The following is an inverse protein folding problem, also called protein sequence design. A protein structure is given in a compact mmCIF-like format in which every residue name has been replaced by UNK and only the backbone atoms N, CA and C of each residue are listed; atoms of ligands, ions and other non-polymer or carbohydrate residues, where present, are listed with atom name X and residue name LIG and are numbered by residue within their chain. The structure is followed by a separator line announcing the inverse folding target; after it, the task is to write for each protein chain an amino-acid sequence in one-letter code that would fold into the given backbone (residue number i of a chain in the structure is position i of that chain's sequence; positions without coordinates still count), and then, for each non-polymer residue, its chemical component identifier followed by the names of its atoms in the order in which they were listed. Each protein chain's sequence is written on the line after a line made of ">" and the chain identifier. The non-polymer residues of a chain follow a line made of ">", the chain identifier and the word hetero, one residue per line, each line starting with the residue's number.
data_IF_844994696863
#
_entry.id   IF_844994696863
#
_cell.length_a   1.000
_cell.length_b   1.000
_cell.length_c   1.000
_cell.angle_alpha   90.00
_cell.angle_beta   90.00
_cell.angle_gamma   90.00
#
_symmetry.space_group_name_H-M   'P 1'
#
loop_
_entity.id
_entity.type
_entity.pdbx_description
1 polymer ?
#
# COMPACT_ATOMS: atom_id res chain seq x y z
N UNK A 1 -0.30 -27.91 -51.03
CA UNK A 1 1.55 -28.54 -50.48
C UNK A 1 1.61 -27.49 -49.85
N UNK A 2 1.40 -27.90 -48.43
CA UNK A 2 1.94 -27.38 -47.13
C UNK A 2 3.22 -26.60 -47.14
N UNK A 3 3.69 -25.40 -47.33
CA UNK A 3 5.19 -25.28 -47.53
C UNK A 3 6.03 -25.30 -46.47
N UNK A 4 7.41 -26.39 -46.39
CA UNK A 4 8.26 -26.37 -45.34
C UNK A 4 8.46 -24.91 -44.23
N UNK A 5 8.11 -24.14 -45.35
CA UNK A 5 8.48 -22.61 -44.48
C UNK A 5 7.15 -22.71 -43.47
N UNK A 6 6.08 -22.72 -43.91
CA UNK A 6 4.20 -22.47 -43.26
C UNK A 6 4.87 -23.76 -42.05
N UNK A 7 4.83 -24.73 -41.94
CA UNK A 7 5.46 -25.52 -40.49
C UNK A 7 6.54 -25.28 -39.87
N UNK A 8 7.36 -24.41 -40.44
CA UNK A 8 8.36 -23.87 -39.56
C UNK A 8 7.54 -22.35 -38.69
N UNK A 9 6.45 -21.97 -39.38
CA UNK A 9 6.32 -20.72 -38.75
C UNK A 9 5.24 -20.88 -37.63
N UNK A 10 4.21 -22.04 -37.89
CA UNK A 10 4.00 -22.84 -36.65
C UNK A 10 4.48 -23.23 -35.55
N UNK A 11 5.56 -23.97 -35.73
CA UNK A 11 6.58 -24.60 -34.81
C UNK A 11 6.99 -23.25 -34.06
N UNK A 12 7.89 -22.21 -34.67
CA UNK A 12 7.63 -20.56 -34.04
C UNK A 12 6.94 -19.95 -33.45
N UNK A 13 5.26 -20.09 -33.72
CA UNK A 13 4.21 -19.67 -32.76
C UNK A 13 4.28 -20.27 -31.73
N UNK A 14 4.34 -21.56 -32.14
CA UNK A 14 3.99 -22.58 -30.67
C UNK A 14 5.18 -22.32 -29.33
N UNK A 15 6.48 -22.21 -30.12
CA UNK A 15 7.25 -22.03 -29.05
C UNK A 15 7.25 -20.41 -28.29
N UNK A 16 6.58 -19.43 -28.67
CA UNK A 16 6.09 -18.15 -28.92
C UNK A 16 5.61 -18.20 -27.61
N UNK A 17 4.31 -19.64 -27.66
CA UNK A 17 3.03 -19.94 -26.68
C UNK A 17 3.64 -20.15 -25.35
N UNK A 18 4.23 -20.85 -25.74
CA UNK A 18 4.86 -21.57 -24.35
C UNK A 18 6.21 -20.32 -23.67
N UNK A 19 6.48 -19.58 -24.35
CA UNK A 19 7.01 -18.48 -23.93
C UNK A 19 6.20 -17.26 -23.17
N UNK A 20 5.07 -17.11 -23.80
CA UNK A 20 4.17 -15.95 -23.30
C UNK A 20 3.50 -16.60 -22.19
N UNK A 21 3.05 -18.50 -21.76
CA UNK A 21 2.43 -18.71 -20.67
C UNK A 21 3.64 -18.60 -20.02
N UNK A 22 4.98 -18.81 -19.83
CA UNK A 22 6.17 -18.72 -18.84
C UNK A 22 5.97 -17.43 -18.28
N UNK A 23 6.30 -16.50 -18.86
CA UNK A 23 6.34 -14.64 -18.92
C UNK A 23 4.56 -14.36 -18.12
N UNK A 24 3.81 -15.10 -18.49
CA UNK A 24 2.48 -14.68 -17.41
C UNK A 24 2.17 -15.30 -16.05
N UNK A 25 2.78 -17.05 -16.26
CA UNK A 25 3.25 -17.51 -14.96
C UNK A 25 4.36 -16.33 -14.21
N UNK A 26 4.90 -15.87 -14.68
CA UNK A 26 5.84 -15.05 -14.05
C UNK A 26 5.17 -14.12 -13.44
N UNK A 27 3.92 -13.66 -13.57
CA UNK A 27 2.97 -12.65 -12.88
C UNK A 27 3.78 -10.87 -12.61
N UNK A 28 4.64 -10.82 -13.62
CA UNK A 28 5.42 -9.37 -13.59
C UNK A 28 4.72 -8.18 -13.71
N UNK A 29 3.14 -8.71 -14.54
CA UNK A 29 2.20 -7.71 -14.59
C UNK A 29 1.32 -7.06 -13.57
N UNK A 30 1.17 -8.25 -12.81
CA UNK A 30 0.23 -8.10 -11.35
C UNK A 30 0.90 -7.51 -10.36
N UNK A 31 2.24 -7.09 -10.32
CA UNK A 31 2.92 -6.23 -9.14
C UNK A 31 3.23 -5.24 -9.73
N UNK A 32 2.64 -4.43 -11.58
CA UNK A 32 2.73 -3.10 -11.71
C UNK A 32 1.41 -2.09 -11.60
N UNK A 33 1.14 -1.47 -11.43
CA UNK A 33 0.06 -0.61 -10.71
C UNK A 33 -0.42 0.15 -12.30
N UNK A 34 0.49 0.86 -12.64
CA UNK A 34 0.17 0.93 -13.97
C UNK A 34 -0.53 -0.20 -15.46
N UNK A 35 0.42 -1.20 -15.24
CA UNK A 35 -0.32 -1.90 -16.16
C UNK A 35 -1.88 -2.69 -15.80
N UNK A 36 -2.00 -2.47 -14.65
CA UNK A 36 -3.27 -3.18 -14.01
C UNK A 36 -4.30 -2.21 -14.36
N UNK A 37 -3.84 -0.83 -14.73
CA UNK A 37 -5.03 0.28 -14.53
C UNK A 37 -5.06 0.50 -16.54
N UNK A 38 -4.07 -0.33 -17.38
CA UNK A 38 -4.49 -0.84 -18.85
C UNK A 38 -5.68 -1.51 -19.13
N UNK A 39 -6.62 -1.11 -19.83
CA UNK A 39 -7.63 -2.10 -20.27
C UNK A 39 -7.26 -3.81 -21.29
N UNK A 40 -6.00 -3.44 -21.88
CA UNK A 40 -5.12 -4.37 -22.95
C UNK A 40 -3.72 -3.64 -22.77
N UNK A 41 -2.70 -4.84 -23.53
CA UNK A 41 -1.10 -5.06 -23.32
C UNK A 41 -0.67 -4.61 -24.80
N UNK A 42 -2.04 -4.80 -25.65
CA UNK A 42 -1.47 -4.52 -26.89
C UNK A 42 -2.34 -3.18 -27.40
N UNK A 43 -2.43 -2.12 -28.35
CA UNK A 43 -3.36 -1.67 -29.10
C UNK A 43 -4.70 -2.24 -29.85
N UNK A 44 -5.63 -1.98 -29.86
CA UNK A 44 -6.68 -2.41 -31.25
C UNK A 44 -6.59 -2.34 -32.27
N UNK A 45 -5.41 -1.31 -32.71
CA UNK A 45 -5.02 -1.91 -33.99
C UNK A 45 -4.22 -2.76 -34.33
N UNK A 46 -3.41 -3.73 -33.55
CA UNK A 46 -2.77 -4.58 -33.88
C UNK A 46 -3.42 -6.19 -33.03
N UNK A 47 -4.43 -5.74 -31.93
CA UNK A 47 -4.81 -6.94 -31.86
C UNK A 47 -6.37 -7.17 -31.39
N UNK A 48 -7.34 -7.80 -31.52
CA UNK A 48 -8.74 -7.95 -31.10
C UNK A 48 -8.60 -8.43 -29.64
N UNK A 49 -7.83 -9.12 -29.20
CA UNK A 49 -7.79 -9.66 -28.11
C UNK A 49 -7.78 -8.55 -27.35
N UNK A 50 -8.36 -8.53 -25.83
CA UNK A 50 -8.19 -7.48 -25.14
C UNK A 50 -8.12 -8.70 -23.55
N UNK A 51 -6.71 -8.71 -23.55
CA UNK A 51 -6.48 -9.23 -22.15
C UNK A 51 -5.21 -8.86 -21.48
N UNK A 52 -5.15 -9.07 -20.37
CA UNK A 52 -3.64 -8.74 -19.36
C UNK A 52 -2.40 -9.89 -19.63
N UNK A 53 -3.07 -11.19 -20.39
CA UNK A 53 -2.11 -12.12 -20.54
C UNK A 53 -1.43 -12.13 -22.05
N UNK A 54 -0.48 -12.18 -22.36
CA UNK A 54 0.32 -12.29 -23.16
C UNK A 54 0.03 -13.77 -23.86
N UNK A 55 -0.23 -14.39 -23.22
CA UNK A 55 -0.45 -16.23 -24.46
C UNK A 55 -1.76 -16.32 -24.89
N UNK A 56 -3.08 -15.33 -24.17
CA UNK A 56 -3.81 -14.47 -25.11
C UNK A 56 -4.02 -14.20 -27.04
N UNK A 57 -2.85 -13.55 -26.93
CA UNK A 57 -3.00 -12.90 -27.99
C UNK A 57 -1.93 -13.45 -28.95
N UNK A 58 -1.47 -14.67 -28.40
CA UNK A 58 -0.33 -15.73 -29.28
C UNK A 58 -1.44 -16.96 -29.51
N UNK A 59 -2.45 -16.80 -28.83
CA UNK A 59 -3.47 -17.52 -29.47
C UNK A 59 -4.24 -17.19 -30.74
N UNK A 60 -4.45 -15.67 -30.26
CA UNK A 60 -5.24 -15.11 -31.74
C UNK A 60 -3.83 -15.46 -32.56
N UNK A 61 -2.73 -15.40 -32.86
CA UNK A 61 -1.86 -15.06 -34.22
C UNK A 61 -2.45 -16.34 -34.64
N UNK A 62 -2.16 -17.53 -33.66
CA UNK A 62 -2.31 -18.72 -34.09
C UNK A 62 -3.78 -19.24 -34.79
N UNK A 63 -5.11 -18.88 -34.56
CA UNK A 63 -6.14 -18.60 -34.96
C UNK A 63 -6.17 -18.17 -36.50
N UNK A 64 -5.41 -17.12 -36.60
CA UNK A 64 -5.36 -16.27 -37.43
C UNK A 64 -4.41 -16.43 -39.09
N UNK A 65 -3.39 -17.25 -38.34
CA UNK A 65 -2.34 -18.34 -39.13
C UNK A 65 -3.66 -19.08 -39.75
N UNK A 66 -4.01 -20.13 -38.63
CA UNK A 66 -5.10 -21.29 -39.38
C UNK A 66 -6.47 -20.47 -39.98
N UNK A 67 -6.61 -19.31 -40.17
CA UNK A 67 -8.23 -19.01 -41.01
C UNK A 67 -6.84 -17.43 -42.15
N UNK A 68 -5.86 -18.03 -42.89
CA UNK A 68 -5.53 -17.39 -44.16
C UNK A 68 -6.07 -17.48 -45.38
N UNK A 69 -6.30 -16.31 -45.79
CA UNK A 69 -7.46 -16.36 -46.80
C UNK A 69 -6.67 -16.95 -48.18
N UNK A 70 -6.87 -17.61 -48.84
CA UNK A 70 -6.58 -18.29 -50.22
C UNK A 70 -6.09 -17.96 -51.37
N UNK A 71 -4.52 -18.38 -51.41
CA UNK A 71 -3.34 -17.13 -52.20
C UNK A 71 -3.64 -16.82 -53.51
N UNK A 72 -4.68 -17.29 -53.94
CA UNK A 72 -5.14 -16.60 -55.10
C UNK A 72 -5.92 -15.20 -54.53
N UNK A 73 -6.54 -14.79 -53.57
CA UNK A 73 -6.57 -13.32 -53.49
C UNK A 73 -5.45 -12.90 -52.71
N UNK A 74 -4.38 -12.23 -53.59
CA UNK A 74 -3.09 -12.03 -53.07
C UNK A 74 -2.96 -10.57 -52.55
N UNK A 75 -4.04 -9.78 -52.86
CA UNK A 75 -4.00 -8.82 -51.60
C UNK A 75 -4.33 -8.86 -49.85
N UNK A 76 -5.49 -9.83 -50.18
CA UNK A 76 -5.64 -10.25 -48.50
C UNK A 76 -4.99 -11.06 -48.16
N UNK A 77 -4.18 -12.19 -48.79
CA UNK A 77 -3.25 -12.86 -48.22
C UNK A 77 -1.92 -12.31 -47.74
N UNK A 78 -1.31 -11.14 -48.36
CA UNK A 78 -0.47 -10.01 -47.95
C UNK A 78 -1.09 -9.25 -46.64
N UNK A 79 -2.03 -8.89 -46.86
CA UNK A 79 -2.08 -7.81 -45.91
C UNK A 79 -2.60 -9.05 -44.49
N UNK A 80 -2.94 -10.25 -44.41
CA UNK A 80 -3.09 -11.03 -43.30
C UNK A 80 -1.56 -11.69 -42.83
N UNK A 81 -0.46 -11.53 -43.93
CA UNK A 81 0.83 -11.92 -43.70
C UNK A 81 1.37 -10.53 -42.94
N UNK A 82 1.25 -9.82 -43.43
CA UNK A 82 2.21 -8.35 -42.71
C UNK A 82 1.37 -8.32 -41.41
N UNK A 83 -0.15 -8.08 -41.26
CA UNK A 83 -0.88 -8.24 -40.17
C UNK A 83 -0.43 -9.04 -38.57
N UNK A 84 -0.10 -10.56 -39.24
CA UNK A 84 0.49 -11.64 -38.54
C UNK A 84 2.33 -11.44 -38.02
N UNK A 85 2.90 -10.42 -38.84
CA UNK A 85 4.24 -9.84 -38.61
C UNK A 85 4.28 -9.19 -37.82
N UNK A 86 3.58 -8.22 -37.53
CA UNK A 86 3.20 -6.67 -37.06
C UNK A 86 3.17 -7.67 -35.09
N UNK A 87 1.96 -8.45 -35.23
CA UNK A 87 1.18 -8.83 -34.16
C UNK A 87 2.64 -9.61 -33.33
N UNK A 88 3.13 -10.31 -34.16
CA UNK A 88 4.65 -11.46 -33.88
C UNK A 88 5.85 -10.67 -33.19
N UNK A 89 5.89 -9.56 -33.96
CA UNK A 89 7.09 -8.07 -33.56
C UNK A 89 6.58 -7.86 -32.09
N UNK A 90 5.42 -7.59 -32.34
CA UNK A 90 4.73 -6.61 -30.72
C UNK A 90 4.70 -7.78 -29.64
N UNK A 91 4.43 -9.15 -29.75
CA UNK A 91 4.69 -10.20 -28.76
C UNK A 91 6.05 -9.87 -28.46
N UNK A 92 7.34 -10.25 -29.37
CA UNK A 92 8.59 -10.37 -29.07
C UNK A 92 9.33 -9.24 -28.66
N UNK A 93 9.23 -7.99 -28.79
CA UNK A 93 9.38 -6.85 -28.06
C UNK A 93 8.70 -6.77 -26.76
N UNK A 94 7.98 -7.00 -26.42
CA UNK A 94 7.73 -7.44 -25.06
C UNK A 94 8.34 -8.12 -24.27
N UNK A 95 8.10 -9.55 -24.73
CA UNK A 95 9.35 -10.22 -24.48
C UNK A 95 10.91 -9.77 -23.92
N UNK A 96 11.34 -9.56 -25.04
CA UNK A 96 12.23 -8.87 -25.39
C UNK A 96 12.53 -6.94 -24.13
N UNK A 97 11.47 -5.83 -24.34
CA UNK A 97 11.46 -5.58 -22.94
C UNK A 97 11.52 -5.65 -21.39
N UNK A 98 10.96 -6.83 -21.23
CA UNK A 98 10.85 -7.89 -19.97
C UNK A 98 11.99 -7.71 -19.04
N UNK A 99 13.26 -7.92 -19.48
CA UNK A 99 14.46 -7.71 -18.57
C UNK A 99 14.62 -6.30 -17.74
N UNK A 100 14.10 -5.45 -19.29
CA UNK A 100 14.36 -3.91 -18.39
C UNK A 100 13.16 -3.20 -17.52
N UNK A 101 12.33 -3.44 -17.90
CA UNK A 101 11.30 -3.55 -16.85
C UNK A 101 11.02 -4.66 -15.61
N UNK A 102 11.60 -5.63 -15.69
CA UNK A 102 12.29 -6.64 -14.29
C UNK A 102 12.78 -5.65 -13.28
N UNK A 103 14.28 -5.40 -13.93
CA UNK A 103 15.16 -4.17 -13.20
C UNK A 103 14.23 -3.45 -12.95
N UNK A 104 13.68 -2.77 -13.51
CA UNK A 104 13.09 -1.25 -13.30
C UNK A 104 11.84 -1.23 -12.26
N UNK A 105 10.94 -2.25 -12.21
CA UNK A 105 9.95 -3.00 -11.02
C UNK A 105 10.81 -3.13 -9.92
N UNK A 106 12.23 -3.17 -9.85
CA UNK A 106 13.27 -3.42 -8.57
C UNK A 106 13.19 -2.04 -8.03
N UNK A 107 13.32 -1.05 -8.51
CA UNK A 107 13.44 0.09 -8.69
C UNK A 107 12.71 0.93 -8.41
N UNK A 108 11.93 0.88 -9.21
CA UNK A 108 10.33 1.44 -9.17
C UNK A 108 9.51 0.50 -8.32
N UNK A 109 9.23 2.05 -6.89
CA UNK A 109 7.81 1.00 -6.64
C UNK A 109 8.81 0.50 -5.14
N UNK A 110 9.46 0.80 -4.52
CA UNK A 110 8.86 0.90 -3.02
C UNK A 110 7.75 1.18 -2.82
N UNK A 111 6.80 0.33 -2.58
CA UNK A 111 5.62 1.19 -1.64
C UNK A 111 6.03 2.16 -0.31
N UNK A 112 5.97 3.68 -0.82
CA UNK A 112 5.91 3.88 0.78
C UNK A 112 4.76 3.57 1.14
N UNK A 113 5.07 2.68 2.57
CA UNK A 113 3.73 2.36 3.34
C UNK A 113 3.11 3.48 4.01
N UNK A 114 2.15 3.89 3.75
CA UNK A 114 1.33 5.06 3.75
C UNK A 114 1.71 5.31 5.12
N UNK A 115 2.44 6.16 5.70
CA UNK A 115 2.81 6.25 7.50
C UNK A 115 1.57 6.57 7.95
N UNK A 116 1.20 5.27 8.96
CA UNK A 116 0.19 5.11 9.88
C UNK A 116 0.06 6.32 10.59
N UNK A 117 0.70 7.22 10.79
CA UNK A 117 0.72 9.24 10.76
C UNK A 117 -0.88 9.74 10.36
N UNK A 118 -1.21 9.48 9.32
CA UNK A 118 -2.50 9.51 8.50
C UNK A 118 -3.92 9.34 9.43
N UNK A 119 -4.11 7.95 9.81
CA UNK A 119 -5.16 7.63 10.95
C UNK A 119 -4.93 8.37 12.00
N UNK A 120 -3.30 7.96 12.73
CA UNK A 120 -3.01 9.00 13.93
C UNK A 120 -3.45 10.00 14.08
N UNK A 121 -3.22 11.56 13.07
CA UNK A 121 -3.66 12.48 13.06
C UNK A 121 -5.21 12.95 12.48
N UNK A 122 -6.19 11.62 12.14
CA UNK A 122 -7.48 11.69 11.64
C UNK A 122 -8.24 11.70 13.05
N UNK A 123 -7.64 10.37 13.97
CA UNK A 123 -8.17 9.88 14.87
C UNK A 123 -7.39 11.53 16.12
N UNK A 124 -6.70 12.07 15.74
CA UNK A 124 -6.53 13.34 17.00
C UNK A 124 -7.14 14.15 16.52
N UNK A 125 -7.33 14.95 15.28
CA UNK A 125 -8.50 15.85 14.89
C UNK A 125 -9.77 15.14 15.57
N UNK A 126 -10.41 13.65 15.32
CA UNK A 126 -11.33 13.28 15.52
C UNK A 126 -11.62 13.18 17.19
N UNK A 127 -10.47 12.76 17.86
CA UNK A 127 -11.00 13.18 19.27
C UNK A 127 -12.13 14.75 19.65
N UNK A 128 -13.30 14.30 19.45
CA UNK A 128 -14.03 15.20 20.31
C UNK A 128 -13.21 16.15 21.09
N UNK A 129 -13.70 17.30 20.77
CA UNK A 129 -13.19 18.06 22.16
C UNK A 129 -13.81 17.71 23.44
N UNK A 130 -14.78 17.62 23.34
CA UNK A 130 -15.57 16.69 24.61
C UNK A 130 -14.74 15.89 25.33
N UNK A 131 -14.13 14.48 25.23
CA UNK A 131 -13.64 13.61 25.66
C UNK A 131 -11.99 14.14 25.83
N UNK A 132 -11.56 15.59 25.55
CA UNK A 132 -10.29 16.35 25.85
C UNK A 132 -11.11 16.86 27.41
N UNK A 133 -11.88 17.61 27.47
CA UNK A 133 -12.37 18.42 28.93
C UNK A 133 -12.98 17.36 29.76
N UNK A 134 -13.30 15.94 29.26
CA UNK A 134 -13.51 14.85 30.35
C UNK A 134 -12.06 14.13 30.49
N UNK A 135 -11.39 14.07 29.94
CA UNK A 135 -9.94 14.07 30.70
C UNK A 135 -9.32 14.64 31.32
N UNK A 136 -9.34 16.23 31.05
CA UNK A 136 -9.43 17.21 31.77
C UNK A 136 -9.78 17.07 33.26
N UNK A 137 -10.96 17.22 33.49
CA UNK A 137 -11.60 16.71 34.55
C UNK A 137 -11.31 15.88 35.41
N UNK A 138 -11.16 14.74 35.05
CA UNK A 138 -10.75 13.45 35.24
C UNK A 138 -9.27 13.66 35.79
N UNK A 139 -8.12 14.28 35.67
CA UNK A 139 -7.16 14.91 36.03
C UNK A 139 -7.12 15.77 37.18
N UNK A 140 -7.78 16.82 36.85
CA UNK A 140 -7.73 17.60 38.16
C UNK A 140 -8.51 16.79 39.15
N UNK A 141 -9.19 16.29 39.07
CA UNK A 141 -9.95 15.34 40.53
C UNK A 141 -9.29 14.01 41.21
N UNK A 142 -7.84 13.31 40.30
CA UNK A 142 -6.51 12.76 40.70
C UNK A 142 -5.96 14.05 41.54
N UNK A 143 -5.75 15.02 40.49
CA UNK A 143 -4.43 15.45 41.43
C UNK A 143 -5.34 16.52 43.15
N UNK A 144 -6.45 16.83 43.19
CA UNK A 144 -7.14 16.80 44.59
C UNK A 144 -6.73 15.91 45.25
N UNK A 145 -7.06 14.36 44.95
CA UNK A 145 -7.39 13.40 45.46
C UNK A 145 -5.67 12.92 46.27
N UNK A 146 -4.97 13.04 44.67
CA UNK A 146 -3.40 13.49 45.43
C UNK A 146 -3.11 14.04 46.81
N UNK A 147 -3.45 15.36 46.16
CA UNK A 147 -3.26 16.48 47.68
C UNK A 147 -3.98 15.90 48.86
N UNK A 148 -4.92 15.27 49.31
CA UNK A 148 -5.83 15.23 50.15
C UNK A 148 -4.71 13.61 50.98
N UNK A 149 -4.23 12.60 49.83
CA UNK A 149 -3.63 11.38 50.13
C UNK A 149 -2.07 12.13 51.04
N UNK A 150 -1.87 13.13 50.36
CA UNK A 150 -0.28 13.76 51.11
C UNK A 150 -0.73 14.60 52.00
N UNK A 151 -1.59 15.38 52.59
CA UNK A 151 -1.92 15.75 53.81
C UNK A 151 -1.96 15.14 54.47
N UNK A 152 -3.08 13.71 54.39
CA UNK A 152 -3.23 12.70 55.34
C UNK A 152 -2.56 12.07 55.81
N UNK A 153 -0.97 11.77 54.44
CA UNK A 153 0.19 10.84 54.99
C UNK A 153 0.85 11.97 56.21
N UNK A 154 0.78 12.94 55.97
CA UNK A 154 2.02 14.04 56.38
C UNK A 154 0.67 14.39 58.12
N UNK A 155 0.10 14.51 58.48
CA UNK A 155 -0.82 14.22 59.25
C UNK A 155 -0.60 13.02 60.44
N UNK A 156 -0.65 11.86 59.87
CA UNK A 156 -0.25 11.02 60.19
C UNK A 156 1.76 10.42 60.87
N UNK A 157 2.04 11.27 59.72
CA UNK A 157 3.77 11.61 60.28
C UNK A 157 4.08 12.27 61.49
N UNK A 158 2.93 13.17 61.70
CA UNK A 158 3.66 14.30 62.96
C UNK A 158 2.97 13.03 64.12
N UNK A 159 2.59 11.75 64.50
CA UNK A 159 2.04 11.02 65.44
C UNK A 159 2.80 9.97 65.17
N UNK A 160 3.85 9.56 64.53
CA UNK A 160 4.59 8.52 64.12
C UNK A 160 5.82 8.65 64.79
N UNK A 161 6.36 7.52 65.39
CA UNK A 161 7.68 7.20 65.73
C UNK A 161 8.38 6.85 64.97
N UNK A 162 9.99 7.30 64.98
CA UNK A 162 11.37 7.46 63.86
C UNK A 162 11.13 6.43 62.99
N UNK A 163 11.01 4.93 63.28
CA UNK A 163 11.26 3.71 62.52
C UNK A 163 9.62 4.20 61.52
N UNK A 164 8.49 4.49 61.96
CA UNK A 164 7.32 4.45 61.37
C UNK A 164 7.42 5.91 60.38
N UNK A 165 7.95 6.97 61.17
CA UNK A 165 8.17 8.47 60.10
C UNK A 165 8.71 8.11 58.93
N UNK A 166 10.09 6.96 58.84
CA UNK A 166 10.52 7.04 57.66
C UNK A 166 9.82 6.34 56.47
N UNK A 167 9.26 5.51 56.65
CA UNK A 167 8.19 4.97 55.79
C UNK A 167 7.03 5.57 55.41
N UNK A 168 6.83 6.97 56.59
CA UNK A 168 5.76 7.58 55.31
C UNK A 168 6.26 8.91 54.58
N UNK A 169 7.47 9.19 55.18
CA UNK A 169 8.26 9.77 54.06
C UNK A 169 8.52 9.37 53.27
N UNK A 170 9.37 8.11 52.97
CA UNK A 170 8.93 7.41 51.25
C UNK A 170 7.69 7.55 51.00
N UNK A 171 6.41 7.32 51.25
CA UNK A 171 5.12 7.14 50.60
C UNK A 171 5.09 8.77 50.31
N UNK A 172 5.14 10.04 50.99
CA UNK A 172 5.07 11.00 50.33
C UNK A 172 5.84 11.75 49.30
N UNK A 173 7.04 11.33 49.40
CA UNK A 173 7.92 11.61 48.01
C UNK A 173 7.49 10.18 47.13
N UNK A 174 6.92 9.53 46.90
CA UNK A 174 6.16 8.84 46.37
C UNK A 174 4.88 9.53 45.71
N UNK A 175 4.02 9.90 46.17
CA UNK A 175 2.94 10.73 45.87
C UNK A 175 3.13 11.92 45.29
N UNK A 176 4.36 12.98 45.80
CA UNK A 176 4.38 14.32 44.87
C UNK A 176 5.33 13.47 43.69
N UNK A 177 6.03 12.74 43.83
CA UNK A 177 6.21 11.94 42.21
C UNK A 177 5.07 12.02 41.02
N UNK A 178 4.20 11.41 41.91
CA UNK A 178 3.00 10.90 41.28
C UNK A 178 2.51 12.50 40.88
N UNK A 179 2.20 13.49 41.70
CA UNK A 179 1.50 14.17 41.53
C UNK A 179 2.34 15.40 40.60
N UNK A 180 3.49 15.36 40.67
CA UNK A 180 4.32 16.09 39.49
C UNK A 180 3.54 15.51 38.12
N UNK A 181 3.55 14.24 38.03
CA UNK A 181 3.43 13.58 36.78
C UNK A 181 1.94 13.58 36.20
N UNK A 182 1.13 13.72 37.57
CA UNK A 182 -0.30 14.21 36.92
C UNK A 182 -1.07 15.68 36.63
N UNK A 183 0.14 16.63 37.03
CA UNK A 183 0.44 18.26 36.77
C UNK A 183 1.17 18.07 35.17
N UNK A 184 1.31 17.57 34.76
CA UNK A 184 2.25 17.46 33.84
C UNK A 184 1.15 16.58 32.62
N UNK A 185 0.15 16.13 32.63
CA UNK A 185 -0.77 15.40 32.16
C UNK A 185 -1.97 16.57 32.16
N UNK A 186 -2.13 17.18 32.94
CA UNK A 186 -3.02 18.50 32.97
C UNK A 186 -2.66 19.43 32.00
N UNK A 187 -1.60 19.71 31.85
CA UNK A 187 -1.26 21.29 31.19
C UNK A 187 -1.07 20.10 29.54
N UNK A 188 -0.46 18.92 29.39
CA UNK A 188 -0.43 18.33 28.48
C UNK A 188 -1.86 18.17 27.67
N UNK A 189 -2.87 18.08 28.16
CA UNK A 189 -4.20 18.30 27.76
C UNK A 189 -4.71 19.80 27.70
N UNK A 190 -4.47 20.64 28.87
CA UNK A 190 -4.87 22.02 28.48
C UNK A 190 -4.46 22.50 27.42
N UNK A 191 -2.58 22.08 26.69
CA UNK A 191 -2.41 22.61 25.48
C UNK A 191 -2.99 22.03 24.05
N UNK A 192 -3.88 20.76 24.07
CA UNK A 192 -4.48 19.87 23.02
C UNK A 192 -5.79 20.29 23.01
N UNK A 193 -6.53 20.86 23.76
CA UNK A 193 -7.33 21.68 23.68
C UNK A 193 -7.67 22.68 23.02
N UNK A 194 -6.73 24.04 23.70
CA UNK A 194 -6.11 25.11 22.72
C UNK A 194 -5.98 24.57 21.42
N UNK A 195 -4.98 24.15 21.03
CA UNK A 195 -4.79 23.63 19.67
C UNK A 195 -5.66 23.34 19.12
N UNK A 196 -6.95 22.62 19.16
CA UNK A 196 -8.36 22.26 18.70
C UNK A 196 -9.22 23.26 18.94
N UNK A 197 -9.02 24.24 19.70
CA UNK A 197 -10.02 25.56 19.90
C UNK A 197 -9.76 26.52 18.50
N UNK A 198 -8.52 26.72 18.44
CA UNK A 198 -8.14 27.69 17.46
C UNK A 198 -7.87 26.79 16.11
N UNK A 199 -8.28 25.37 15.80
CA UNK A 199 -8.77 25.06 14.63
C UNK A 199 -9.94 25.31 14.19
N UNK A 200 -11.04 25.08 15.35
CA UNK A 200 -12.02 25.87 15.35
C UNK A 200 -12.65 26.66 14.63
N UNK A 201 -11.78 27.97 15.37
CA UNK A 201 -12.27 28.93 15.37
C UNK A 201 -11.68 29.68 13.74
N UNK A 202 -10.73 28.95 13.11
CA UNK A 202 -10.53 29.50 11.75
C UNK A 202 -11.32 28.87 10.51
#
# INVERSE_FOLDING_TARGET
>A
MQSTAFDKLRSQIERLKQLATQFDKGNLFAKNRYMQAQPSLFDKAVFSTKSMKLADYVIEIEDELNSLPPAEHRHAYQYALERIALQVEAVFNVIKSTPVWAKENKYSFKPKTKPQVYKQAVKKIMQSSHELYDELKQNHEFERRLVLMIEERKLKLEAANTQQAAEINKEILALHARLGRCRKAISATEDKIQQVEKQQLR
#
